data_IF_628682600895
#
_entry.id   IF_628682600895
#
_cell.length_a   1.000
_cell.length_b   1.000
_cell.length_c   1.000
_cell.angle_alpha   90.00
_cell.angle_beta   90.00
_cell.angle_gamma   90.00
#
_symmetry.space_group_name_H-M   'P 1'
#
loop_
_entity.id
_entity.type
_entity.pdbx_description
1 polymer ?
#
# COMPACT_ATOMS: atom_id res chain seq x y z
N UNK A 1 -3.67 17.52 6.02
CA UNK A 1 -5.30 18.21 5.26
C UNK A 1 -5.55 17.57 4.22
N UNK A 2 -7.39 17.40 4.30
CA UNK A 2 -7.76 16.73 3.18
C UNK A 2 -7.70 17.00 2.28
N UNK A 3 -7.06 16.90 0.51
CA UNK A 3 -7.68 17.52 -0.49
C UNK A 3 -9.03 17.26 -1.21
N UNK A 4 -9.56 18.31 -1.20
CA UNK A 4 -10.82 18.62 -1.88
C UNK A 4 -10.48 17.80 -3.68
N UNK A 5 -11.50 16.95 -4.52
CA UNK A 5 -11.40 16.96 -5.81
C UNK A 5 -11.08 17.96 -6.06
N UNK A 6 -11.73 18.95 -6.45
CA UNK A 6 -11.09 20.61 -7.06
C UNK A 6 -9.76 20.50 -6.76
N UNK A 7 -9.05 20.21 -5.86
CA UNK A 7 -7.81 20.67 -5.44
C UNK A 7 -6.66 19.79 -6.07
N UNK A 8 -7.20 18.66 -5.81
CA UNK A 8 -6.25 17.23 -6.69
C UNK A 8 -6.64 17.66 -8.19
N UNK A 9 -7.75 18.08 -8.85
CA UNK A 9 -7.81 18.04 -10.13
C UNK A 9 -6.40 19.29 -10.65
N UNK A 10 -6.35 20.26 -9.65
CA UNK A 10 -5.25 21.03 -9.82
C UNK A 10 -3.78 21.06 -9.86
N UNK A 11 -3.56 19.77 -8.64
CA UNK A 11 -2.47 19.28 -8.79
C UNK A 11 -2.09 18.97 -9.62
N UNK A 12 -2.83 18.05 -10.05
CA UNK A 12 -2.56 17.36 -11.33
C UNK A 12 -1.98 18.33 -12.54
N UNK A 13 -2.95 18.87 -12.57
CA UNK A 13 -2.22 20.12 -13.62
C UNK A 13 -1.15 20.64 -13.36
N UNK A 14 -0.72 21.20 -12.37
CA UNK A 14 0.53 21.85 -11.89
C UNK A 14 2.07 20.94 -11.89
N UNK A 15 1.33 20.14 -11.58
CA UNK A 15 2.70 18.59 -11.39
C UNK A 15 2.70 17.76 -12.26
N UNK A 16 2.37 17.98 -13.64
CA UNK A 16 1.99 17.49 -14.97
C UNK A 16 1.98 15.94 -14.82
N UNK A 17 1.00 15.63 -13.97
CA UNK A 17 0.97 14.06 -13.67
C UNK A 17 0.22 13.65 -14.99
N UNK A 18 1.01 12.16 -15.59
CA UNK A 18 0.59 12.01 -17.03
C UNK A 18 -0.79 10.42 -16.44
N UNK A 19 -0.54 10.00 -15.05
CA UNK A 19 -1.26 8.27 -14.91
C UNK A 19 -1.79 8.96 -13.43
N UNK A 20 -2.80 8.88 -13.12
CA UNK A 20 -3.24 8.18 -11.80
C UNK A 20 -4.02 6.83 -11.71
N UNK A 21 -3.37 6.31 -10.91
CA UNK A 21 -3.52 5.28 -10.30
C UNK A 21 -4.79 4.88 -9.41
N UNK A 22 -5.79 4.11 -9.46
CA UNK A 22 -7.20 4.15 -8.33
C UNK A 22 -7.05 2.87 -8.21
N UNK A 23 -6.61 3.04 -6.93
CA UNK A 23 -6.20 1.79 -6.02
C UNK A 23 -7.19 1.11 -5.00
N UNK A 24 -7.83 -0.28 -4.80
CA UNK A 24 -8.08 -0.89 -3.57
C UNK A 24 -7.86 -2.25 -3.39
N UNK A 25 -8.01 -2.35 -2.61
CA UNK A 25 -7.71 -4.07 -2.08
C UNK A 25 -9.31 -5.14 -2.47
N UNK A 26 -8.32 -6.49 -2.81
CA UNK A 26 -9.39 -7.52 -2.91
C UNK A 26 -10.33 -8.22 -1.12
N UNK A 27 -11.29 -8.86 -1.11
CA UNK A 27 -11.49 -9.49 -0.12
C UNK A 27 -9.90 -10.47 0.81
N UNK A 28 -8.92 -10.73 0.12
CA UNK A 28 -7.62 -10.91 0.79
C UNK A 28 -6.38 -10.02 1.25
N UNK A 29 -6.65 -8.44 0.72
CA UNK A 29 -5.95 -7.70 1.16
C UNK A 29 -4.73 -7.90 0.22
N UNK A 30 -4.88 -8.18 -1.17
CA UNK A 30 -4.29 -7.88 -2.20
C UNK A 30 -4.52 -6.62 -2.65
N UNK A 31 -3.04 -6.38 -3.17
CA UNK A 31 -3.66 -4.47 -3.65
C UNK A 31 -3.24 -4.45 -4.86
N UNK A 32 -4.54 -3.85 -5.45
CA UNK A 32 -4.86 -4.12 -6.68
C UNK A 32 -5.43 -2.57 -7.32
N UNK A 33 -4.70 -2.06 -8.71
CA UNK A 33 -4.96 -1.20 -9.35
C UNK A 33 -5.54 -0.76 -10.53
N UNK A 34 -6.10 0.39 -11.47
CA UNK A 34 -5.88 0.84 -12.89
C UNK A 34 -5.92 1.76 -13.37
N UNK A 35 -5.17 2.03 -13.85
CA UNK A 35 -4.68 3.35 -14.45
C UNK A 35 -5.62 4.24 -15.12
N UNK A 36 -6.23 5.47 -15.05
CA UNK A 36 -6.85 6.47 -15.49
C UNK A 36 -5.43 7.49 -16.22
N UNK A 37 -6.26 8.01 -17.28
CA UNK A 37 -5.62 9.40 -17.73
C UNK A 37 -6.02 10.62 -16.92
N UNK A 38 -5.48 11.55 -16.79
CA UNK A 38 -5.72 12.63 -16.08
C UNK A 38 -7.38 13.38 -16.76
N UNK A 39 -7.96 13.70 -18.06
CA UNK A 39 -8.56 13.34 -18.19
C UNK A 39 -10.16 13.42 -17.68
N UNK A 40 -9.75 11.88 -17.00
CA UNK A 40 -11.05 11.32 -16.95
C UNK A 40 -10.84 11.53 -15.23
N UNK A 41 -10.54 12.20 -15.02
CA UNK A 41 -10.30 12.51 -13.36
C UNK A 41 -11.78 12.93 -13.22
N UNK A 42 -12.20 13.91 -13.61
CA UNK A 42 -13.48 14.74 -13.08
C UNK A 42 -14.61 13.81 -13.40
N UNK A 43 -14.73 12.56 -14.61
CA UNK A 43 -15.43 11.34 -14.61
C UNK A 43 -15.51 10.67 -13.52
N UNK A 44 -13.84 10.31 -13.01
CA UNK A 44 -14.33 9.49 -11.85
C UNK A 44 -14.65 9.78 -10.34
N UNK A 45 -14.42 10.93 -10.56
CA UNK A 45 -14.80 11.36 -8.73
C UNK A 45 -16.50 11.41 -8.68
N UNK A 46 -17.17 12.00 -10.05
CA UNK A 46 -18.55 12.33 -10.20
C UNK A 46 -19.48 10.87 -10.51
N UNK A 47 -18.55 10.32 -11.28
CA UNK A 47 -19.46 8.76 -11.75
C UNK A 47 -18.67 7.50 -11.55
N UNK A 48 -17.37 7.76 -10.92
CA UNK A 48 -16.45 6.21 -10.88
C UNK A 48 -15.81 5.86 -12.11
N UNK A 49 -15.13 5.09 -11.87
CA UNK A 49 -15.05 4.25 -13.44
C UNK A 49 -15.15 2.78 -13.44
N UNK A 50 -15.63 2.10 -13.88
CA UNK A 50 -16.10 0.81 -14.03
C UNK A 50 -15.13 -0.19 -13.79
N UNK A 51 -15.55 -1.54 -13.06
CA UNK A 51 -14.35 -2.30 -13.12
C UNK A 51 -14.88 -3.79 -13.51
N UNK A 52 -14.50 -5.10 -13.90
CA UNK A 52 -15.20 -6.20 -14.16
C UNK A 52 -14.94 -6.55 -12.46
N UNK A 53 -15.64 -6.79 -11.77
CA UNK A 53 -15.68 -7.75 -10.41
C UNK A 53 -15.72 -9.15 -10.77
N UNK A 54 -16.39 -9.73 -11.57
CA UNK A 54 -15.91 -10.55 -11.98
C UNK A 54 -14.60 -11.69 -12.20
N UNK A 55 -14.18 -11.18 -12.45
CA UNK A 55 -12.26 -11.33 -12.37
C UNK A 55 -11.58 -10.76 -11.52
N UNK A 56 -12.35 -10.59 -9.97
CA UNK A 56 -11.71 -10.21 -8.86
C UNK A 56 -12.60 -11.60 -7.87
N UNK A 57 -11.65 -12.27 -7.09
CA UNK A 57 -11.80 -13.26 -6.45
C UNK A 57 -12.67 -12.60 -5.11
N UNK A 58 -14.08 -13.06 -4.76
CA UNK A 58 -14.79 -12.67 -4.07
C UNK A 58 -15.89 -11.72 -4.37
N UNK A 59 -15.51 -10.75 -5.50
CA UNK A 59 -16.22 -9.46 -5.69
C UNK A 59 -17.08 -9.95 -6.67
N UNK A 60 -17.90 -10.71 -7.68
CA UNK A 60 -19.21 -10.92 -7.85
C UNK A 60 -18.92 -12.27 -8.68
N UNK A 61 -19.96 -12.34 -9.55
CA UNK A 61 -20.20 -13.13 -10.06
C UNK A 61 -20.44 -12.35 -12.08
N UNK A 62 -20.62 -13.63 -13.01
CA UNK A 62 -20.55 -12.65 -14.26
C UNK A 62 -21.92 -12.36 -14.51
N UNK A 63 -22.57 -12.51 -13.51
CA UNK A 63 -24.57 -11.48 -13.65
C UNK A 63 -24.39 -10.39 -13.39
N UNK A 64 -23.64 -10.27 -11.85
CA UNK A 64 -23.21 -8.54 -11.41
C UNK A 64 -22.11 -8.31 -11.50
N UNK A 65 -21.28 -8.12 -12.61
CA UNK A 65 -19.44 -8.28 -12.70
C UNK A 65 -19.49 -6.09 -12.42
N UNK A 66 -20.27 -5.43 -12.82
CA UNK A 66 -20.19 -4.35 -12.71
C UNK A 66 -20.19 -3.28 -11.66
N UNK A 67 -18.43 -3.25 -11.03
CA UNK A 67 -18.26 -2.50 -9.80
C UNK A 67 -17.76 -1.22 -10.43
N UNK A 68 -17.89 -0.21 -9.53
CA UNK A 68 -17.23 1.20 -9.69
C UNK A 68 -16.19 1.90 -8.95
N UNK A 69 -15.25 1.80 -9.12
CA UNK A 69 -13.86 2.67 -8.47
C UNK A 69 -14.05 4.24 -8.20
N UNK A 70 -14.63 4.53 -7.13
CA UNK A 70 -14.74 6.26 -7.08
C UNK A 70 -13.60 6.74 -6.20
N UNK A 71 -12.68 7.40 -6.79
CA UNK A 71 -11.17 8.00 -5.91
C UNK A 71 -12.16 8.59 -4.47
N UNK A 72 -11.06 8.50 -3.46
CA UNK A 72 -11.01 9.64 -2.70
C UNK A 72 -9.68 10.27 -2.52
N UNK A 73 -10.41 12.04 -2.55
CA UNK A 73 -9.34 12.69 -3.21
C UNK A 73 -8.26 12.74 -1.59
N UNK A 74 -8.49 12.63 -0.43
CA UNK A 74 -7.79 12.78 0.44
C UNK A 74 -6.32 11.94 1.14
N UNK A 75 -6.63 10.68 -0.28
CA UNK A 75 -5.67 10.14 0.12
C UNK A 75 -4.48 9.99 -1.69
N UNK A 76 -4.42 11.30 -1.92
CA UNK A 76 -3.47 11.20 -3.02
C UNK A 76 -2.39 11.01 -2.66
N UNK A 77 -1.39 10.39 -3.57
CA UNK A 77 -0.17 10.27 -3.40
C UNK A 77 0.76 10.65 -4.63
N UNK A 78 1.98 11.25 -4.88
CA UNK A 78 2.94 10.74 -6.11
C UNK A 78 3.35 9.31 -5.53
N UNK A 79 3.79 8.62 -6.78
CA UNK A 79 5.08 7.28 -6.35
C UNK A 79 6.38 8.12 -6.59
N UNK A 80 7.05 7.86 -5.78
CA UNK A 80 8.41 8.82 -5.80
C UNK A 80 9.45 7.57 -7.05
N UNK A 81 9.07 6.48 -7.22
CA UNK A 81 9.77 5.75 -7.87
C UNK A 81 9.49 5.37 -9.43
N UNK A 82 8.71 6.73 -9.41
CA UNK A 82 8.28 6.66 -11.24
C UNK A 82 9.01 8.27 -12.32
N UNK A 83 9.06 8.22 -13.46
CA UNK A 83 9.95 9.50 -14.07
C UNK A 83 9.64 10.65 -13.45
N UNK A 84 10.78 11.77 -13.29
CA UNK A 84 10.11 13.46 -13.05
C UNK A 84 9.30 13.76 -14.18
N UNK A 85 9.92 13.15 -15.27
CA UNK A 85 8.58 13.45 -16.35
C UNK A 85 7.14 12.57 -16.40
N UNK A 86 6.24 13.44 -16.52
CA UNK A 86 5.21 12.23 -16.30
C UNK A 86 4.69 11.69 -15.30
N UNK A 87 4.74 12.43 -13.79
CA UNK A 87 4.75 11.67 -12.77
C UNK A 87 3.32 11.11 -12.42
N UNK A 88 3.32 10.11 -12.00
CA UNK A 88 2.05 9.37 -11.58
C UNK A 88 1.75 9.42 -9.93
N UNK A 89 0.34 9.77 -9.90
CA UNK A 89 -0.21 9.54 -8.77
C UNK A 89 -1.18 8.76 -8.11
N UNK A 90 -0.84 8.10 -7.36
CA UNK A 90 -2.30 7.18 -6.42
C UNK A 90 -3.25 8.03 -5.81
N UNK A 91 -4.53 7.49 -5.92
CA UNK A 91 -5.42 7.45 -4.93
C UNK A 91 -6.15 6.10 -4.11
N UNK A 92 -6.41 6.12 -3.08
CA UNK A 92 -7.28 4.82 -2.83
C UNK A 92 -9.11 5.24 -3.17
N UNK A 93 -9.47 4.04 -3.83
CA UNK A 93 -11.16 4.25 -3.71
C UNK A 93 -12.01 3.47 -2.83
N UNK A 94 -13.06 4.51 -2.81
CA UNK A 94 -14.78 3.18 -2.43
C UNK A 94 -14.81 2.89 -3.57
N UNK A 95 -15.34 1.08 -3.32
CA UNK A 95 -15.94 0.39 -4.64
C UNK A 95 -17.57 0.54 -4.14
N UNK A 96 -18.51 0.72 -5.27
CA UNK A 96 -19.56 1.30 -5.30
C UNK A 96 -20.24 -0.05 -6.54
N UNK A 97 -21.51 -0.13 -6.41
CA UNK A 97 -21.86 -0.35 -7.70
C UNK A 97 -22.62 0.98 -8.18
N UNK A 98 -23.72 0.71 -9.51
CA UNK A 98 -24.20 1.86 -10.54
C UNK A 98 -24.85 2.72 -9.86
N UNK A 99 -25.42 2.44 -8.92
CA UNK A 99 -26.40 3.23 -8.22
C UNK A 99 -25.51 4.17 -7.09
N UNK A 100 -24.78 4.10 -6.91
CA UNK A 100 -23.48 4.48 -5.66
C UNK A 100 -23.54 3.80 -4.45
N UNK A 101 -24.51 2.94 -4.34
CA UNK A 101 -24.27 2.08 -2.92
C UNK A 101 -23.09 1.38 -2.89
N UNK A 102 -22.56 1.00 -1.59
CA UNK A 102 -21.01 0.90 -1.22
C UNK A 102 -21.44 -1.19 -1.19
N UNK A 103 -20.40 -1.18 -1.62
CA UNK A 103 -20.25 -2.74 -2.14
C UNK A 103 -20.08 -3.42 -1.03
N UNK A 104 -20.39 -4.64 -0.53
CA UNK A 104 -20.38 -4.82 1.05
C UNK A 104 -19.07 -5.87 1.21
N UNK A 105 -17.88 -5.95 0.02
CA UNK A 105 -16.96 -6.43 0.60
C UNK A 105 -15.75 -5.48 0.21
N UNK A 106 -15.85 -4.24 0.35
CA UNK A 106 -15.12 -3.28 0.35
C UNK A 106 -14.57 -3.26 1.69
N UNK A 107 -13.06 -3.78 1.98
CA UNK A 107 -12.86 -3.46 2.85
C UNK A 107 -12.62 -2.59 3.96
N UNK A 108 -12.23 -1.19 2.79
CA UNK A 108 -11.86 -0.08 3.52
C UNK A 108 -13.30 0.90 3.92
N UNK A 109 -14.15 -0.02 3.51
CA UNK A 109 -15.50 0.81 3.85
C UNK A 109 -16.26 0.17 4.73
N UNK A 110 -15.92 -0.79 5.08
CA UNK A 110 -16.05 -1.70 5.97
C UNK A 110 -15.30 -1.41 7.66
N UNK A 111 -14.36 -0.66 7.20
CA UNK A 111 -13.33 0.03 8.45
C UNK A 111 -13.81 1.19 8.61
N UNK A 112 -14.18 1.98 7.28
CA UNK A 112 -14.83 3.73 7.73
C UNK A 112 -16.09 3.69 8.39
N UNK A 113 -17.31 2.15 8.60
CA UNK A 113 -18.18 2.33 9.10
C UNK A 113 -17.48 1.63 10.45
N UNK A 114 -16.80 0.93 11.04
CA UNK A 114 -16.23 0.56 12.05
C UNK A 114 -15.89 2.15 12.93
N UNK A 115 -14.86 2.79 12.21
CA UNK A 115 -14.63 4.03 12.58
C UNK A 115 -15.73 4.90 12.60
N UNK A 116 -16.74 5.01 12.18
CA UNK A 116 -18.09 6.10 12.53
C UNK A 116 -18.96 5.53 13.62
N UNK A 117 -18.76 4.23 13.70
CA UNK A 117 -19.64 3.45 14.88
C UNK A 117 -18.97 4.26 16.60
N UNK A 118 -17.60 3.57 15.89
CA UNK A 118 -16.67 4.07 17.10
C UNK A 118 -16.80 5.57 17.58
N UNK A 119 -16.68 6.30 16.83
CA UNK A 119 -17.19 7.78 16.88
C UNK A 119 -18.25 8.48 17.38
N UNK A 120 -19.71 7.24 17.07
CA UNK A 120 -20.92 7.65 17.42
C UNK A 120 -20.87 6.96 18.95
N UNK A 121 -20.28 6.28 19.56
CA UNK A 121 -20.36 5.66 20.81
C UNK A 121 -19.21 6.46 21.65
N UNK A 122 -18.56 7.54 21.24
CA UNK A 122 -17.58 8.95 22.03
C UNK A 122 -15.78 7.89 21.81
N UNK A 123 -15.96 6.95 21.20
CA UNK A 123 -14.01 6.36 20.92
C UNK A 123 -13.60 6.72 19.67
N UNK A 124 -12.22 7.33 19.76
CA UNK A 124 -11.77 7.83 18.39
C UNK A 124 -10.31 6.82 18.59
N UNK A 125 -10.07 5.76 17.88
CA UNK A 125 -8.88 4.95 17.63
C UNK A 125 -7.76 5.80 16.45
N UNK A 126 -6.27 5.57 17.28
CA UNK A 126 -5.36 5.26 16.56
C UNK A 126 -4.27 4.51 16.43
N UNK A 127 -3.68 3.80 15.35
CA UNK A 127 -3.34 2.89 15.26
C UNK A 127 -1.55 2.94 14.21
N UNK A 128 -0.63 2.46 15.23
CA UNK A 128 0.59 2.17 15.00
C UNK A 128 0.76 0.95 14.32
N UNK A 129 1.32 0.79 13.25
CA UNK A 129 1.65 -0.81 12.28
C UNK A 129 3.14 -0.81 12.88
N UNK A 130 3.66 -1.67 13.39
CA UNK A 130 5.12 -2.82 12.81
C UNK A 130 5.01 -3.56 11.52
N UNK A 131 6.00 -3.39 10.75
CA UNK A 131 5.78 -4.66 9.63
C UNK A 131 6.68 -5.46 9.39
N UNK A 132 7.05 -6.52 9.44
CA UNK A 132 8.13 -7.28 9.32
C UNK A 132 8.26 -7.85 7.49
N UNK A 133 9.07 -8.14 7.31
CA UNK A 133 9.87 -8.35 5.84
C UNK A 133 10.56 -9.71 5.82
N UNK A 134 11.11 -10.16 4.71
CA UNK A 134 11.86 -10.93 4.54
C UNK A 134 12.33 -10.31 3.11
N UNK A 135 13.55 -10.05 2.89
CA UNK A 135 14.48 -10.04 1.60
C UNK A 135 15.14 -11.03 1.13
N UNK A 136 14.42 -11.88 -0.07
CA UNK A 136 15.23 -12.58 -0.55
C UNK A 136 15.64 -12.80 -1.88
N UNK A 137 16.88 -13.21 -2.45
CA UNK A 137 17.56 -12.93 -3.82
C UNK A 137 17.00 -13.50 -4.69
N UNK A 138 16.89 -13.01 -5.93
CA UNK A 138 16.45 -13.65 -6.86
C UNK A 138 17.24 -14.99 -7.81
N UNK A 139 16.85 -15.83 -8.58
CA UNK A 139 17.24 -16.65 -9.23
C UNK A 139 18.27 -15.93 -10.51
N UNK A 140 18.97 -16.77 -11.37
CA UNK A 140 19.27 -16.37 -12.96
C UNK A 140 18.33 -15.84 -13.71
N UNK A 141 16.99 -15.90 -13.58
CA UNK A 141 16.36 -15.71 -14.15
C UNK A 141 15.06 -14.71 -13.92
N UNK A 142 15.79 -14.14 -12.64
CA UNK A 142 15.03 -13.21 -11.72
C UNK A 142 13.86 -13.36 -10.77
N UNK A 143 13.65 -14.97 -11.27
CA UNK A 143 12.34 -15.03 -10.48
C UNK A 143 12.92 -15.31 -8.51
N UNK A 144 11.88 -15.29 -7.76
CA UNK A 144 11.90 -15.39 -6.49
C UNK A 144 12.37 -16.63 -5.92
N UNK A 145 13.29 -16.52 -4.88
CA UNK A 145 13.83 -17.74 -4.16
C UNK A 145 13.29 -17.78 -3.09
N UNK A 146 13.91 -18.67 -2.16
CA UNK A 146 13.56 -18.51 -0.49
C UNK A 146 15.39 -18.40 0.03
N UNK A 147 16.33 -18.02 -0.79
CA UNK A 147 17.50 -17.66 0.01
C UNK A 147 17.40 -16.28 0.32
N UNK A 148 17.87 -16.28 1.94
CA UNK A 148 18.32 -14.52 2.42
C UNK A 148 19.30 -13.94 2.08
N UNK A 149 18.91 -12.73 1.61
CA UNK A 149 19.70 -11.72 1.19
C UNK A 149 20.77 -11.86 2.07
N UNK A 150 20.76 -12.12 3.30
CA UNK A 150 22.01 -11.72 4.45
C UNK A 150 22.05 -13.07 5.54
N UNK A 151 22.85 -12.81 6.25
CA UNK A 151 22.78 -14.00 7.45
C UNK A 151 22.81 -13.63 8.78
N UNK A 152 22.61 -12.18 9.21
CA UNK A 152 22.56 -11.20 10.45
C UNK A 152 21.52 -11.21 10.94
N UNK A 153 21.47 -11.15 12.02
CA UNK A 153 20.62 -11.60 13.16
C UNK A 153 20.02 -9.82 13.46
N UNK A 154 19.40 -10.19 14.89
CA UNK A 154 18.62 -9.06 15.66
C UNK A 154 19.73 -7.68 15.99
N UNK A 155 19.17 -6.89 15.08
CA UNK A 155 20.00 -5.50 15.49
C UNK A 155 21.35 -5.12 15.49
N UNK A 156 21.92 -6.66 14.21
CA UNK A 156 23.37 -6.48 13.50
C UNK A 156 23.21 -5.42 12.65
N UNK A 157 24.63 -4.81 13.03
CA UNK A 157 24.92 -3.28 11.74
C UNK A 157 25.40 -3.94 10.49
N UNK A 158 26.02 -3.26 9.45
CA UNK A 158 27.05 -3.41 8.09
C UNK A 158 28.34 -3.35 8.89
N UNK A 159 29.04 -4.37 8.44
CA UNK A 159 28.70 -5.19 7.16
C UNK A 159 27.88 -6.44 7.03
N UNK A 160 27.59 -7.03 8.17
CA UNK A 160 26.72 -7.95 8.20
C UNK A 160 25.16 -8.01 7.96
N UNK A 161 24.59 -7.07 8.20
CA UNK A 161 23.29 -6.39 7.50
C UNK A 161 23.48 -5.64 6.20
N UNK A 162 22.97 -6.64 5.24
CA UNK A 162 23.46 -6.35 3.98
C UNK A 162 22.32 -5.77 3.53
N UNK A 163 20.81 -5.16 4.53
CA UNK A 163 19.68 -5.27 3.87
C UNK A 163 19.80 -3.44 4.35
N UNK A 164 20.75 -3.07 5.24
CA UNK A 164 20.66 -1.36 5.76
C UNK A 164 20.21 -0.72 4.75
N UNK A 165 21.00 -0.57 3.42
CA UNK A 165 20.76 0.08 2.05
C UNK A 165 19.19 0.68 1.79
N UNK A 166 18.49 -0.76 1.61
CA UNK A 166 17.42 -0.97 1.00
C UNK A 166 15.95 -0.73 2.29
N UNK A 167 16.67 -0.91 3.32
CA UNK A 167 15.76 -0.80 4.65
C UNK A 167 15.83 1.38 4.54
N UNK A 168 16.85 1.93 4.27
CA UNK A 168 17.35 3.45 4.49
C UNK A 168 16.45 4.07 3.11
N UNK A 169 16.67 3.31 1.98
CA UNK A 169 16.13 3.83 0.72
C UNK A 169 14.40 3.60 0.46
N UNK A 170 13.58 2.51 1.18
CA UNK A 170 12.39 2.80 1.94
C UNK A 170 12.09 3.56 2.29
N UNK A 171 12.94 3.85 4.13
CA UNK A 171 12.19 5.08 4.55
C UNK A 171 11.93 6.50 4.12
N UNK A 172 13.37 6.70 3.28
CA UNK A 172 13.14 7.89 2.65
C UNK A 172 11.80 8.01 1.65
N UNK A 173 11.92 6.67 0.76
CA UNK A 173 10.43 6.59 -0.08
C UNK A 173 9.11 6.89 0.78
N UNK A 174 9.52 6.24 2.06
CA UNK A 174 7.70 6.52 2.74
C UNK A 174 7.41 8.43 3.34
N UNK A 175 8.84 8.38 3.49
CA UNK A 175 8.75 10.03 4.14
C UNK A 175 7.99 11.09 2.67
N UNK A 176 8.54 10.31 1.62
CA UNK A 176 7.81 11.69 0.47
C UNK A 176 6.80 11.18 0.31
N UNK A 177 6.00 10.32 0.95
CA UNK A 177 4.79 10.02 0.69
C UNK A 177 4.05 10.22 1.89
N UNK A 178 4.21 10.91 2.63
CA UNK A 178 4.10 11.90 4.01
C UNK A 178 3.54 10.31 4.87
N UNK A 179 4.36 9.22 4.86
CA UNK A 179 4.52 8.18 5.96
C UNK A 179 5.67 8.21 6.76
N UNK A 180 5.59 8.29 8.12
CA UNK A 180 6.93 8.93 8.77
C UNK A 180 7.46 7.77 9.61
N UNK A 181 8.83 6.72 8.90
CA UNK A 181 9.69 6.11 10.04
C UNK A 181 10.20 6.25 11.34
N UNK A 182 9.62 5.56 11.79
CA UNK A 182 10.06 6.09 13.62
C UNK A 182 11.63 4.95 13.99
N UNK A 183 11.78 3.87 13.31
CA UNK A 183 12.87 2.83 13.38
C UNK A 183 12.69 1.66 12.02
N UNK A 184 13.95 1.44 12.23
CA UNK A 184 14.02 0.47 11.27
C UNK A 184 15.72 -0.12 11.80
N UNK A 185 15.45 -1.99 11.76
CA UNK A 185 16.37 -2.64 12.25
C UNK A 185 16.63 -3.91 10.99
N UNK A 186 17.78 -4.90 11.31
CA UNK A 186 17.75 -5.66 11.14
C UNK A 186 17.11 -7.06 11.89
N UNK A 187 16.40 -7.75 12.32
CA UNK A 187 15.29 -9.06 12.88
C UNK A 187 16.21 -10.01 12.88
N UNK A 188 15.38 -10.98 13.85
CA UNK A 188 16.14 -11.95 14.36
C UNK A 188 16.77 -13.18 12.86
N UNK A 189 15.77 -12.97 11.91
CA UNK A 189 15.85 -14.24 10.79
C UNK A 189 16.52 -13.46 10.16
N UNK A 190 17.61 -14.58 9.42
CA UNK A 190 18.57 -13.90 7.68
C UNK A 190 17.71 -13.53 6.98
N UNK A 191 18.30 -12.96 6.37
CA UNK A 191 17.24 -11.50 5.34
C UNK A 191 16.05 -10.71 6.20
N UNK A 192 15.56 -10.86 7.19
CA UNK A 192 14.47 -10.27 8.16
C UNK A 192 14.74 -8.84 8.69
N UNK A 193 13.66 -8.34 8.37
CA UNK A 193 13.59 -6.60 8.29
C UNK A 193 12.59 -6.45 9.10
N UNK A 194 12.64 -5.19 10.06
CA UNK A 194 11.41 -4.57 10.42
C UNK A 194 11.59 -2.84 10.00
N UNK A 195 10.24 -2.42 10.05
CA UNK A 195 10.52 -0.86 9.73
C UNK A 195 8.97 -0.39 10.51
N UNK A 196 9.00 -0.16 11.72
CA UNK A 196 7.96 1.19 12.24
C UNK A 196 7.63 2.28 11.82
N UNK A 197 6.15 3.04 11.94
CA UNK A 197 6.57 4.29 11.37
C UNK A 197 4.72 4.96 12.26
N UNK A 198 5.00 5.88 12.30
CA UNK A 198 4.19 6.97 13.40
C UNK A 198 2.64 6.13 13.16
N UNK A 199 1.83 6.18 14.65
CA UNK A 199 0.37 5.87 14.93
C UNK A 199 -0.24 7.09 13.88
N UNK A 200 -1.30 6.78 13.21
CA UNK A 200 -2.29 7.46 12.47
C UNK A 200 -3.78 7.23 13.08
N UNK A 201 -4.47 7.93 12.76
CA UNK A 201 -5.88 7.40 12.84
C UNK A 201 -6.32 6.44 11.84
N UNK A 202 -7.16 4.83 12.64
CA UNK A 202 -7.92 4.00 11.84
C UNK A 202 -7.68 3.93 10.26
N UNK A 203 -8.33 4.66 9.85
CA UNK A 203 -8.05 4.50 8.36
C UNK A 203 -6.92 4.80 7.65
N UNK A 204 -6.17 5.75 8.28
CA UNK A 204 -5.16 6.21 7.33
C UNK A 204 -3.78 5.52 8.00
N UNK A 205 -4.22 4.76 8.80
CA UNK A 205 -3.24 3.28 9.38
C UNK A 205 -2.96 2.53 8.12
N UNK A 206 -4.26 1.60 7.91
CA UNK A 206 -4.65 0.82 7.11
C UNK A 206 -3.78 1.44 5.65
N UNK A 207 -4.15 2.60 5.31
CA UNK A 207 -3.76 2.86 4.07
C UNK A 207 -2.52 2.96 3.95
N UNK A 208 -1.98 3.51 5.00
CA UNK A 208 -0.68 3.35 5.26
C UNK A 208 0.29 1.87 4.81
N UNK A 209 -0.45 1.12 5.84
CA UNK A 209 0.59 -0.65 5.65
C UNK A 209 0.33 -0.98 4.02
N UNK A 210 -1.00 -0.44 3.34
CA UNK A 210 -1.04 -1.04 2.33
C UNK A 210 0.08 -0.44 1.28
N UNK A 211 0.29 1.03 1.70
CA UNK A 211 1.21 1.53 0.67
C UNK A 211 2.52 1.37 0.99
N UNK A 212 2.90 1.08 2.22
CA UNK A 212 4.22 0.33 3.01
C UNK A 212 4.91 -1.40 2.29
N UNK A 213 3.58 -1.77 2.00
CA UNK A 213 3.99 -2.82 1.52
C UNK A 213 4.45 -2.93 -0.19
N UNK A 214 3.36 -1.60 -0.36
CA UNK A 214 4.19 -1.35 -2.22
C UNK A 214 5.12 -0.97 -2.19
N UNK A 215 5.25 0.13 -1.25
CA UNK A 215 6.53 0.80 -1.45
C UNK A 215 8.41 -0.43 -0.77
N UNK A 216 8.15 -1.40 -0.19
CA UNK A 216 9.10 -2.23 0.26
C UNK A 216 9.22 -3.23 -1.22
N UNK A 217 7.95 -3.85 -1.74
CA UNK A 217 8.40 -4.41 -2.71
C UNK A 217 8.75 -3.92 -3.93
N UNK A 218 8.32 -2.50 -4.32
CA UNK A 218 8.99 -1.49 -5.34
C UNK A 218 10.34 -1.31 -5.31
N UNK A 219 10.77 -1.19 -3.77
CA UNK A 219 12.56 -0.38 -3.63
C UNK A 219 13.32 -1.93 -3.47
N UNK A 220 12.81 -3.25 -3.45
CA UNK A 220 13.14 -4.41 -3.60
C UNK A 220 13.68 -5.05 -5.07
N UNK A 221 12.68 -4.96 -5.53
CA UNK A 221 12.54 -4.91 -7.05
C UNK A 221 13.49 -4.55 -7.41
N UNK A 222 13.47 -3.09 -7.53
CA UNK A 222 14.95 -1.87 -7.63
C UNK A 222 16.10 -2.22 -7.32
N UNK A 223 16.38 -2.97 -6.58
CA UNK A 223 17.84 -3.11 -5.82
C UNK A 223 17.73 -5.04 -5.96
N UNK A 224 17.15 -5.81 -7.00
CA UNK A 224 17.48 -6.91 -7.69
C UNK A 224 16.88 -8.10 -6.51
N UNK A 225 15.77 -7.76 -5.65
CA UNK A 225 15.30 -8.60 -4.40
C UNK A 225 14.22 -9.35 -4.50
N UNK A 226 13.53 -10.03 -3.61
CA UNK A 226 11.79 -10.18 -3.63
C UNK A 226 11.65 -10.20 -2.29
N UNK A 227 10.56 -8.82 -1.92
CA UNK A 227 9.92 -9.06 -0.60
C UNK A 227 9.12 -9.70 -0.21
N UNK A 228 8.91 -10.22 1.26
CA UNK A 228 8.13 -11.24 1.76
C UNK A 228 7.38 -11.13 2.30
N UNK A 229 6.10 -10.95 2.15
CA UNK A 229 5.23 -10.57 3.63
C UNK A 229 4.39 -11.36 4.55
N UNK A 230 4.62 -12.96 3.86
CA UNK A 230 4.42 -14.18 4.20
C UNK A 230 4.45 -14.82 5.74
N UNK A 231 3.27 -15.08 6.54
CA UNK A 231 3.63 -15.31 8.08
C UNK A 231 4.51 -15.48 8.30
N UNK A 232 5.00 -16.99 7.64
CA UNK A 232 6.44 -17.74 7.63
C UNK A 232 6.96 -18.54 6.35
N UNK A 233 7.86 -17.15 6.04
CA UNK A 233 8.63 -17.29 4.91
C UNK A 233 9.48 -18.65 4.95
N UNK A 234 10.02 -18.82 5.94
CA UNK A 234 11.10 -20.07 6.45
C UNK A 234 10.68 -20.81 7.74
N UNK A 235 10.87 -22.37 7.31
CA UNK A 235 10.11 -23.24 8.10
C UNK A 235 10.89 -22.57 9.78
N UNK A 236 12.31 -22.59 9.56
CA UNK A 236 12.72 -23.16 10.84
C UNK A 236 13.40 -21.59 11.45
N UNK A 237 12.90 -20.23 10.78
CA UNK A 237 13.18 -18.79 10.49
C UNK A 237 12.02 -18.34 11.81
N UNK A 238 12.35 -17.50 12.57
CA UNK A 238 11.09 -16.64 12.83
C UNK A 238 9.66 -16.16 11.56
N UNK A 239 8.50 -15.72 12.00
CA UNK A 239 7.86 -15.32 11.28
C UNK A 239 7.72 -13.96 11.15
N UNK A 240 7.26 -13.39 10.22
CA UNK A 240 7.04 -11.92 9.90
C UNK A 240 5.85 -11.59 11.10
N UNK A 241 5.99 -10.69 11.96
CA UNK A 241 5.25 -10.18 12.77
C UNK A 241 4.14 -8.80 11.96
N UNK A 242 3.19 -8.76 12.54
CA UNK A 242 2.28 -7.42 11.70
C UNK A 242 1.29 -6.91 13.09
N UNK A 243 1.92 -5.55 13.60
CA UNK A 243 1.61 -5.82 15.26
C UNK A 243 0.82 -4.39 15.02
N UNK A 244 -0.32 -4.71 15.47
CA UNK A 244 -1.08 -3.07 15.63
C UNK A 244 -1.31 -2.55 16.71
N UNK A 245 -0.53 -1.62 17.18
CA UNK A 245 -0.65 -1.04 18.76
C UNK A 245 -1.57 0.34 18.55
#
# INVERSE_FOLDING_TARGET
MKYTPQEVIQYIQEEDVKFIRLAFCDVQGRYKNISIMPHELERAFKYGIAIDASAIEGFGDEVHSDLFLRPDPATIALLPWRPEHGAVVRMFCTITDREGNVFAHDSRSILKQAVADAANAGYHFSFGSELEFYLFQLDEHGKPTHIPYDHATYMDASPEDKCENVRREICLTLERMGIWPESSHHEQGPGQNEIDFRYSDALSAADNAMTFRTVVKTIAASNGLCADFSPKPLADQPGSGFHIN
#
